data_IF_539255328360
#
_entry.id   IF_539255328360
#
_cell.length_a   1.000
_cell.length_b   1.000
_cell.length_c   1.000
_cell.angle_alpha   90.00
_cell.angle_beta   90.00
_cell.angle_gamma   90.00
#
_symmetry.space_group_name_H-M   'P 1'
#
loop_
_entity.id
_entity.type
_entity.pdbx_description
1 polymer ?
#
# COMPACT_ATOMS: atom_id res chain seq x y z
N UNK A 1 0.12 14.36 -30.22
CA UNK A 1 0.20 12.59 -29.91
C UNK A 1 -0.82 12.08 -28.46
N UNK A 2 -1.42 11.67 -28.92
CA UNK A 2 -2.58 11.05 -28.34
C UNK A 2 -2.37 10.21 -27.45
N UNK A 3 -1.88 10.03 -25.96
CA UNK A 3 -1.71 9.10 -24.76
C UNK A 3 -3.03 8.20 -25.16
N UNK A 4 -2.53 7.08 -25.76
CA UNK A 4 -3.48 6.03 -25.95
C UNK A 4 -3.74 5.50 -23.85
N UNK A 5 -4.47 5.97 -23.30
CA UNK A 5 -4.50 5.16 -22.11
C UNK A 5 -5.00 3.69 -22.11
N UNK A 6 -3.73 2.95 -21.88
CA UNK A 6 -3.59 1.71 -21.35
C UNK A 6 -4.38 0.96 -20.22
N UNK A 7 -5.35 0.77 -20.19
CA UNK A 7 -6.34 0.30 -19.02
C UNK A 7 -5.28 -1.01 -18.09
N UNK A 8 -4.52 -1.40 -18.49
CA UNK A 8 -3.44 -2.83 -18.77
C UNK A 8 -2.35 -2.17 -17.39
N UNK A 9 -2.08 -0.74 -17.21
CA UNK A 9 -0.94 -0.11 -16.50
C UNK A 9 -1.78 0.18 -14.77
N UNK A 10 -3.10 -0.12 -14.68
CA UNK A 10 -3.66 0.02 -13.08
C UNK A 10 -4.25 -1.20 -13.21
N UNK A 11 -3.93 -2.31 -13.80
CA UNK A 11 -4.36 -3.70 -13.32
C UNK A 11 -2.92 -4.43 -12.56
N UNK A 12 -2.23 -4.00 -12.90
CA UNK A 12 -0.73 -4.16 -12.87
C UNK A 12 -0.07 -3.33 -11.99
N UNK A 13 -0.54 -1.87 -11.57
CA UNK A 13 -0.25 -1.68 -10.32
C UNK A 13 -1.22 -2.21 -9.05
N UNK A 14 -2.21 -2.27 -9.01
CA UNK A 14 -3.06 -3.03 -8.01
C UNK A 14 -2.95 -4.54 -7.95
N UNK A 15 -2.03 -5.35 -8.57
CA UNK A 15 -1.75 -6.46 -8.73
C UNK A 15 -0.33 -6.68 -7.65
N UNK A 16 0.50 -5.69 -8.06
CA UNK A 16 1.64 -5.30 -7.57
C UNK A 16 1.29 -5.08 -5.99
N UNK A 17 1.05 -4.33 -5.50
CA UNK A 17 0.51 -3.59 -4.02
C UNK A 17 -0.11 -5.07 -3.84
N UNK A 18 -1.05 -5.54 -3.93
CA UNK A 18 -1.63 -6.76 -3.37
C UNK A 18 -0.65 -7.62 -2.92
N UNK A 19 0.67 -8.21 -3.90
CA UNK A 19 1.15 -8.98 -3.33
C UNK A 19 2.49 -8.79 -2.47
N UNK A 20 2.84 -7.26 -2.77
CA UNK A 20 3.42 -7.16 -1.48
C UNK A 20 2.51 -6.41 -0.02
N UNK A 21 1.19 -6.54 -0.01
CA UNK A 21 0.54 -6.26 1.26
C UNK A 21 0.60 -7.96 1.65
N UNK A 22 0.40 -9.03 0.76
CA UNK A 22 0.23 -10.03 0.97
C UNK A 22 1.71 -11.06 1.68
N UNK A 23 2.37 -10.31 0.92
CA UNK A 23 3.74 -10.68 1.94
C UNK A 23 4.32 -10.25 3.18
N UNK A 24 3.84 -9.35 3.59
CA UNK A 24 4.10 -8.14 4.60
C UNK A 24 2.64 -9.04 5.94
N UNK A 25 1.81 -9.36 5.11
CA UNK A 25 0.86 -10.35 6.00
C UNK A 25 1.15 -11.63 6.34
N UNK A 26 1.72 -12.40 5.42
CA UNK A 26 2.42 -13.96 5.27
C UNK A 26 3.21 -13.77 6.56
N UNK A 27 4.52 -12.45 6.71
CA UNK A 27 5.48 -12.61 7.33
C UNK A 27 5.18 -12.40 8.66
N UNK A 28 4.06 -11.37 9.14
CA UNK A 28 3.88 -10.77 10.37
C UNK A 28 2.85 -12.29 10.84
N UNK A 29 1.93 -13.21 10.38
CA UNK A 29 1.69 -14.38 10.41
C UNK A 29 2.29 -15.03 10.75
N UNK A 30 3.24 -15.03 10.31
CA UNK A 30 4.69 -16.28 10.37
C UNK A 30 5.28 -16.19 11.57
N UNK A 31 6.11 -14.75 11.81
CA UNK A 31 6.33 -14.35 12.91
C UNK A 31 5.73 -14.51 14.10
N UNK A 32 3.93 -14.03 13.84
CA UNK A 32 3.09 -14.05 15.00
C UNK A 32 2.96 -15.98 15.81
N UNK A 33 3.02 -16.52 14.29
CA UNK A 33 2.83 -18.49 14.63
C UNK A 33 3.92 -19.04 15.48
N UNK A 34 5.36 -17.80 14.92
CA UNK A 34 6.70 -18.77 15.60
C UNK A 34 6.61 -18.31 16.79
N UNK A 35 6.24 -17.11 17.58
CA UNK A 35 6.30 -16.27 18.67
C UNK A 35 5.28 -16.83 19.40
N UNK A 36 3.82 -17.23 18.67
CA UNK A 36 2.95 -17.44 19.33
C UNK A 36 3.10 -19.38 20.19
N UNK A 37 3.54 -19.89 19.21
CA UNK A 37 4.13 -21.36 19.45
C UNK A 37 5.15 -21.63 20.27
N UNK A 38 5.99 -21.22 20.32
CA UNK A 38 6.86 -20.89 21.36
C UNK A 38 6.12 -20.61 22.74
N UNK A 39 5.38 -19.32 22.82
CA UNK A 39 4.77 -18.79 23.76
C UNK A 39 4.25 -20.10 24.31
N UNK A 40 3.26 -20.68 23.91
CA UNK A 40 2.27 -22.00 23.85
C UNK A 40 2.93 -23.25 24.52
N UNK A 41 4.24 -23.40 23.97
CA UNK A 41 4.98 -24.43 24.25
C UNK A 41 5.33 -24.47 25.87
N UNK A 42 5.85 -23.05 26.34
CA UNK A 42 6.06 -22.68 27.84
C UNK A 42 5.10 -22.91 28.88
N UNK A 43 4.19 -23.14 28.46
CA UNK A 43 2.54 -23.10 29.21
C UNK A 43 2.25 -24.96 29.25
N UNK A 44 3.05 -25.49 28.03
CA UNK A 44 1.93 -26.54 28.30
C UNK A 44 3.32 -27.90 28.83
N UNK A 45 2.68 -29.08 29.88
CA UNK A 45 3.51 -30.14 30.22
C UNK A 45 4.78 -30.63 29.38
N UNK A 46 5.56 -31.46 29.66
CA UNK A 46 6.62 -32.06 28.46
C UNK A 46 5.86 -33.52 28.20
N UNK A 47 5.37 -33.12 26.87
CA UNK A 47 4.68 -34.60 26.14
C UNK A 47 5.77 -34.78 25.70
N UNK A 48 6.16 -36.29 26.16
CA UNK A 48 7.56 -36.72 25.23
C UNK A 48 7.43 -37.45 24.18
N UNK A 49 8.25 -36.17 23.41
CA UNK A 49 7.98 -36.13 21.79
C UNK A 49 7.09 -35.77 20.43
N UNK A 50 5.50 -35.40 21.00
CA UNK A 50 4.55 -35.10 20.94
C UNK A 50 4.58 -33.36 21.11
N UNK A 51 3.93 -32.81 19.68
CA UNK A 51 3.61 -31.61 19.72
C UNK A 51 2.47 -31.39 20.97
N UNK A 52 2.97 -30.54 22.02
CA UNK A 52 2.06 -30.25 22.46
C UNK A 52 0.49 -29.35 22.33
N UNK A 53 -0.30 -29.39 22.30
CA UNK A 53 -1.78 -29.36 22.37
C UNK A 53 -1.70 -27.45 22.29
N UNK A 54 -1.26 -27.07 23.57
CA UNK A 54 -0.82 -25.57 23.98
C UNK A 54 0.08 -24.48 22.48
N UNK A 55 0.82 -25.31 22.61
CA UNK A 55 2.24 -24.88 21.24
C UNK A 55 1.30 -24.55 20.26
N UNK A 56 0.09 -25.78 19.40
CA UNK A 56 -0.02 -25.17 18.14
C UNK A 56 -1.18 -24.06 18.67
N UNK A 57 -1.94 -24.49 19.59
CA UNK A 57 -3.08 -23.50 19.70
C UNK A 57 -2.27 -21.85 20.44
N UNK A 58 -1.45 -21.60 20.86
CA UNK A 58 -1.02 -20.53 20.65
C UNK A 58 -0.14 -20.09 19.59
N UNK A 59 0.45 -21.06 18.80
CA UNK A 59 1.08 -20.73 17.29
C UNK A 59 -0.07 -20.04 16.39
N UNK A 60 -1.50 -20.83 16.50
CA UNK A 60 -2.60 -20.19 15.72
C UNK A 60 -3.45 -19.05 16.37
N UNK A 61 -2.89 -18.70 17.79
CA UNK A 61 -3.41 -17.43 18.19
C UNK A 61 -2.34 -16.19 17.62
N UNK A 62 -1.29 -16.54 18.15
CA UNK A 62 -0.22 -15.47 17.28
C UNK A 62 -0.34 -15.43 15.53
N UNK A 63 -0.55 -16.25 14.98
CA UNK A 63 -0.94 -15.93 13.60
C UNK A 63 -2.57 -15.11 13.26
N UNK A 64 -3.08 -15.37 14.44
CA UNK A 64 -4.67 -14.44 14.25
C UNK A 64 -3.95 -13.12 14.42
N UNK A 65 -3.57 -12.85 15.52
CA UNK A 65 -2.78 -11.60 16.13
C UNK A 65 -1.69 -11.09 14.63
N UNK A 66 -0.66 -11.86 14.71
CA UNK A 66 -0.04 -11.34 13.74
C UNK A 66 -0.02 -11.23 12.28
N UNK A 67 -1.89 -11.52 11.85
CA UNK A 67 -2.20 -11.38 10.87
C UNK A 67 -2.88 -9.75 10.77
N UNK A 68 -3.25 -9.69 11.71
CA UNK A 68 -4.81 -8.52 12.62
C UNK A 68 -3.53 -7.22 12.41
N UNK A 69 -1.87 -7.00 12.75
CA UNK A 69 -1.51 -6.29 12.92
C UNK A 69 -0.86 -5.73 12.01
N UNK A 70 -0.57 -6.92 10.83
CA UNK A 70 0.17 -7.47 9.40
C UNK A 70 -0.15 -6.23 8.52
N UNK A 71 -2.23 -6.84 8.68
CA UNK A 71 -2.99 -5.45 7.55
C UNK A 71 -3.36 -4.20 7.91
N UNK A 72 -2.90 -3.77 9.29
CA UNK A 72 -2.55 -2.64 9.83
C UNK A 72 -1.45 -1.78 8.87
N UNK A 73 -0.31 -2.16 8.94
CA UNK A 73 0.64 -1.95 7.88
C UNK A 73 0.81 -2.32 6.51
N UNK A 74 -0.42 -2.87 6.39
CA UNK A 74 -0.44 -3.13 4.28
C UNK A 74 -0.83 -2.06 4.11
N UNK A 75 -2.46 -1.54 4.84
CA UNK A 75 -2.98 -0.62 4.47
C UNK A 75 -2.14 0.69 4.75
N UNK A 76 -1.25 1.04 4.98
CA UNK A 76 -0.46 2.02 5.04
C UNK A 76 0.54 2.35 3.90
N UNK A 77 1.00 1.66 3.47
CA UNK A 77 1.61 1.13 2.36
C UNK A 77 1.11 1.53 0.91
N UNK A 78 -0.47 0.99 1.15
CA UNK A 78 -1.63 1.00 -0.05
C UNK A 78 -1.89 2.50 0.37
N UNK A 79 -2.03 3.10 1.66
CA UNK A 79 -2.05 4.64 1.35
C UNK A 79 -1.22 5.71 0.87
N UNK A 80 -0.06 5.08 1.13
CA UNK A 80 1.38 6.28 0.59
C UNK A 80 1.57 5.79 -0.72
N UNK A 81 0.82 4.83 -1.68
CA UNK A 81 0.63 4.58 -3.00
C UNK A 81 -0.34 5.38 -3.64
N UNK A 82 -1.05 5.70 -2.97
CA UNK A 82 -2.28 6.68 -3.49
C UNK A 82 -1.78 7.88 -3.57
N UNK A 83 -1.39 8.20 -2.50
CA UNK A 83 -0.79 9.63 -2.21
C UNK A 83 0.47 10.36 -3.01
N UNK A 84 1.00 9.17 -3.70
CA UNK A 84 1.91 9.03 -4.83
C UNK A 84 1.41 9.15 -6.69
N UNK A 85 0.47 8.67 -6.52
CA UNK A 85 -0.70 8.77 -7.72
C UNK A 85 -1.18 10.11 -7.61
N UNK A 86 -2.07 10.74 -6.71
CA UNK A 86 -2.71 11.66 -6.42
C UNK A 86 -1.91 13.00 -6.93
N UNK A 87 -0.54 12.71 -6.20
CA UNK A 87 0.59 13.88 -6.52
C UNK A 87 0.95 14.11 -7.92
N UNK A 88 1.06 13.00 -8.77
CA UNK A 88 1.76 13.59 -9.95
C UNK A 88 0.58 13.43 -10.48
N UNK A 89 -0.45 13.29 -10.82
CA UNK A 89 -2.00 14.01 -11.15
C UNK A 89 -1.83 15.53 -11.32
N UNK A 90 -1.71 15.81 -9.48
CA UNK A 90 -1.74 17.10 -9.35
C UNK A 90 -0.43 17.69 -10.72
N UNK A 91 0.85 17.64 -10.73
CA UNK A 91 1.40 17.67 -11.53
C UNK A 91 1.29 17.99 -13.10
N UNK A 92 0.99 16.67 -13.22
CA UNK A 92 0.11 17.10 -14.63
C UNK A 92 -0.63 17.80 -14.99
N UNK A 93 -1.73 17.94 -13.97
CA UNK A 93 -3.53 18.94 -14.20
C UNK A 93 -2.84 20.38 -14.01
N UNK A 94 -1.42 21.13 -13.21
CA UNK A 94 -0.85 22.03 -12.42
C UNK A 94 0.10 22.72 -14.50
N UNK A 95 0.54 21.40 -14.89
CA UNK A 95 1.58 21.44 -16.09
C UNK A 95 0.31 22.14 -17.41
N UNK A 96 -0.73 21.28 -17.39
CA UNK A 96 -1.33 21.70 -18.01
C UNK A 96 -2.16 22.97 -18.24
N UNK A 97 -2.42 22.80 -17.11
CA UNK A 97 -3.44 24.34 -16.64
C UNK A 97 -2.32 25.50 -17.13
N UNK A 98 -0.86 25.42 -16.47
CA UNK A 98 0.08 26.45 -16.94
C UNK A 98 -0.01 26.19 -18.91
N UNK A 99 0.48 25.22 -19.15
CA UNK A 99 0.08 25.24 -21.10
C UNK A 99 -0.92 26.11 -21.69
N UNK A 100 -1.85 26.05 -20.72
CA UNK A 100 -3.23 26.74 -21.28
C UNK A 100 -3.24 28.37 -21.06
N UNK A 101 -2.55 28.51 -19.85
CA UNK A 101 -2.67 29.86 -19.57
C UNK A 101 -1.54 30.83 -20.40
N UNK A 102 -0.48 29.85 -20.62
CA UNK A 102 0.52 30.97 -21.64
C UNK A 102 -0.06 30.93 -23.16
N UNK A 103 -0.82 29.62 -23.59
CA UNK A 103 -1.75 30.06 -24.83
C UNK A 103 -2.70 30.50 -24.79
N UNK A 104 -3.47 31.10 -24.27
CA UNK A 104 -4.00 32.49 -23.75
C UNK A 104 -3.73 33.96 -23.45
N UNK A 105 -2.55 33.60 -22.54
CA UNK A 105 -1.49 35.15 -22.62
C UNK A 105 -1.09 35.74 -24.24
N UNK A 106 -0.69 34.50 -25.49
CA UNK A 106 0.05 34.58 -26.31
C UNK A 106 -1.09 35.00 -27.44
N UNK A 107 -2.07 34.52 -27.38
CA UNK A 107 -3.76 35.05 -28.09
C UNK A 107 -4.00 36.42 -27.70
N UNK A 108 -3.28 37.01 -26.51
CA UNK A 108 -4.25 38.24 -26.57
C UNK A 108 -3.22 39.11 -25.99
N UNK A 109 -2.10 39.70 -27.13
CA UNK A 109 -0.91 40.82 -27.00
C UNK A 109 -1.30 42.27 -26.46
N UNK A 110 -3.12 42.20 -26.70
CA UNK A 110 -3.24 43.76 -26.48
C UNK A 110 -4.26 43.99 -25.36
N UNK A 111 -4.53 43.53 -24.55
CA UNK A 111 -5.68 43.85 -23.52
C UNK A 111 -4.86 44.70 -21.88
N UNK A 112 -3.44 44.36 -21.96
CA UNK A 112 -3.10 44.66 -20.99
C UNK A 112 -2.25 46.48 -21.39
N UNK A 113 -2.93 47.36 -22.20
CA UNK A 113 -2.44 48.32 -22.24
C UNK A 113 -3.88 49.87 -22.04
N UNK A 114 -4.72 49.45 -21.42
CA UNK A 114 -5.72 50.32 -20.70
C UNK A 114 -6.11 50.22 -19.20
N UNK A 115 -5.03 50.36 -18.81
CA UNK A 115 -5.51 50.92 -16.79
C UNK A 115 -4.60 52.00 -16.81
N UNK A 116 -4.35 53.43 -17.41
CA UNK A 116 -3.72 54.36 -16.69
C UNK A 116 -4.57 55.20 -16.41
#
# INVERSE_FOLDING_TARGET
>A
MVLNYDPSIIHTHAAVLYRRAARIVYMAAFLGFVFGAIAGSGLGAPTGGKIPVFAVAGGIFGALIGVSVGRARAFVFQLQAQLALCQVAIEANTRRAAEVATAEATLTPHAVSRVG
#
